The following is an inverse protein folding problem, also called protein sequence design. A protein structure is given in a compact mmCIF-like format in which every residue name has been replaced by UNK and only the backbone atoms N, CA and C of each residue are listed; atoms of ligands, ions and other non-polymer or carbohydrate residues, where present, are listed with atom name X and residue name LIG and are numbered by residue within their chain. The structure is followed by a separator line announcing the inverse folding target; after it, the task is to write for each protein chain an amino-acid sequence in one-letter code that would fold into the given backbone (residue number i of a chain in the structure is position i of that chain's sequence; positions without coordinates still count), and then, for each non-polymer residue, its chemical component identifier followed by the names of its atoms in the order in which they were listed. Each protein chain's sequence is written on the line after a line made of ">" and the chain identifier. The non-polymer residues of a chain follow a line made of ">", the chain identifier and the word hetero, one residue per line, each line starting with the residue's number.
data_IF_689192637682
#
_entry.id   IF_689192637682
#
_cell.length_a   1.000
_cell.length_b   1.000
_cell.length_c   1.000
_cell.angle_alpha   90.00
_cell.angle_beta   90.00
_cell.angle_gamma   90.00
#
_symmetry.space_group_name_H-M   'P 1'
#
loop_
_entity.id
_entity.type
_entity.pdbx_description
1 polymer ?
#
# COMPACT_ATOMS: atom_id res chain seq x y z
N UNK A 1 6.19 -53.88 39.16
CA UNK A 1 5.36 -55.30 39.98
C UNK A 1 4.20 -54.42 40.78
N UNK A 2 3.14 -54.47 40.53
CA UNK A 2 2.11 -54.09 41.51
C UNK A 2 1.52 -52.53 41.65
N UNK A 3 0.54 -52.20 40.49
CA UNK A 3 -0.66 -52.44 40.98
C UNK A 3 -1.65 -52.13 41.89
N UNK A 4 -2.58 -51.22 42.42
CA UNK A 4 -3.56 -51.29 42.74
C UNK A 4 -4.65 -49.76 42.81
N UNK A 5 -5.72 -50.12 42.09
CA UNK A 5 -6.87 -49.03 41.77
C UNK A 5 -7.86 -49.11 43.16
N UNK A 6 -8.51 -47.73 43.21
CA UNK A 6 -10.05 -48.32 43.30
C UNK A 6 -11.18 -47.16 42.39
N UNK A 7 -12.30 -47.58 42.48
CA UNK A 7 -13.45 -47.36 41.89
C UNK A 7 -14.05 -45.94 41.89
N UNK A 8 -14.86 -45.45 41.56
CA UNK A 8 -16.27 -45.02 41.71
C UNK A 8 -16.85 -43.66 40.73
N UNK A 9 -17.66 -43.51 39.95
CA UNK A 9 -19.15 -44.12 39.74
C UNK A 9 -19.81 -43.37 38.53
N UNK A 10 -20.61 -44.07 37.49
CA UNK A 10 -21.20 -43.26 36.60
C UNK A 10 -22.43 -43.21 37.29
N UNK A 11 -23.32 -41.83 36.05
CA UNK A 11 -24.11 -42.65 34.76
C UNK A 11 -24.28 -42.08 33.79
N UNK A 12 -24.39 -43.40 33.35
CA UNK A 12 -25.33 -43.75 31.45
C UNK A 12 -26.66 -42.76 31.56
N UNK A 13 -27.25 -42.34 30.46
CA UNK A 13 -27.27 -42.32 29.27
C UNK A 13 -28.49 -41.36 28.85
N UNK A 14 -28.36 -41.67 27.20
CA UNK A 14 -29.14 -42.27 26.16
C UNK A 14 -30.51 -41.01 25.86
N UNK A 15 -30.38 -40.52 24.44
CA UNK A 15 -31.07 -40.05 23.82
C UNK A 15 -32.57 -41.09 23.35
N UNK A 16 -33.66 -40.67 23.34
CA UNK A 16 -34.51 -41.01 22.81
C UNK A 16 -35.93 -40.17 22.57
N UNK A 17 -36.25 -40.08 21.36
CA UNK A 17 -37.68 -39.43 21.07
C UNK A 17 -37.97 -37.57 20.67
N UNK A 18 -37.66 -37.82 19.92
CA UNK A 18 -37.61 -36.78 18.37
C UNK A 18 -38.74 -37.18 17.51
N UNK A 19 -40.18 -37.54 18.57
CA UNK A 19 -41.28 -37.99 17.93
C UNK A 19 -42.71 -37.27 18.97
N UNK A 20 -42.93 -36.05 18.71
CA UNK A 20 -43.94 -35.34 19.61
C UNK A 20 -44.06 -34.30 18.55
N UNK A 21 -44.18 -34.07 17.68
CA UNK A 21 -44.27 -33.36 17.12
C UNK A 21 -46.27 -33.84 16.37
N UNK A 22 -47.11 -33.92 16.05
CA UNK A 22 -48.16 -33.60 15.56
C UNK A 22 -49.84 -33.72 16.10
N UNK A 23 -49.99 -34.01 17.12
CA UNK A 23 -51.45 -34.24 17.71
C UNK A 23 -51.75 -33.11 18.18
N UNK A 24 -51.47 -31.91 18.52
CA UNK A 24 -52.66 -31.25 18.97
C UNK A 24 -52.83 -29.78 18.05
N UNK A 25 -53.18 -29.47 17.31
CA UNK A 25 -54.08 -28.62 16.93
C UNK A 25 -54.52 -29.26 15.52
N UNK A 26 -56.54 -28.82 15.70
CA UNK A 26 -56.56 -27.31 15.99
C UNK A 26 -58.16 -27.30 16.88
N UNK A 27 -58.10 -27.52 18.56
CA UNK A 27 -59.73 -26.92 18.81
C UNK A 27 -59.35 -26.38 19.98
N UNK A 28 -60.00 -24.76 19.66
CA UNK A 28 -60.20 -23.62 20.58
C UNK A 28 -59.80 -22.18 20.38
N UNK A 29 -60.10 -22.17 18.61
CA UNK A 29 -60.71 -20.66 18.32
C UNK A 29 -61.67 -20.18 18.63
N UNK A 30 -61.46 -19.65 20.00
CA UNK A 30 -62.69 -18.63 20.35
C UNK A 30 -62.49 -17.34 22.12
N UNK A 31 -62.72 -16.74 21.29
CA UNK A 31 -62.73 -15.15 22.34
C UNK A 31 -61.53 -15.07 23.23
N UNK A 32 -60.90 -14.30 22.82
CA UNK A 32 -60.13 -12.29 23.05
C UNK A 32 -60.04 -11.33 22.56
N UNK A 33 -60.79 -11.09 21.66
CA UNK A 33 -60.05 -9.09 21.05
C UNK A 33 -59.46 -8.39 21.61
N UNK A 34 -58.56 -8.07 21.86
CA UNK A 34 -58.32 -6.68 22.47
C UNK A 34 -57.97 -5.99 20.74
N UNK A 35 -58.40 -4.73 20.80
CA UNK A 35 -57.30 -3.74 20.00
C UNK A 35 -56.28 -3.26 20.02
N UNK A 36 -55.08 -3.59 19.27
CA UNK A 36 -54.22 -3.14 19.47
C UNK A 36 -54.22 -2.04 18.04
N UNK A 37 -53.92 -0.91 18.44
CA UNK A 37 -54.34 0.57 17.67
C UNK A 37 -53.10 0.53 16.57
N UNK A 38 -53.35 -0.29 15.59
CA UNK A 38 -53.01 -0.46 14.31
C UNK A 38 -52.27 0.89 13.56
N UNK A 39 -53.75 1.98 14.23
CA UNK A 39 -53.23 3.23 13.72
C UNK A 39 -52.00 3.88 14.09
N UNK A 40 -51.58 4.24 14.97
CA UNK A 40 -50.60 4.70 15.91
C UNK A 40 -49.17 4.15 15.29
N UNK A 41 -48.68 2.67 14.83
CA UNK A 41 -47.61 2.22 14.60
C UNK A 41 -47.28 3.27 12.96
N UNK A 42 -48.59 3.29 12.08
CA UNK A 42 -48.46 3.93 10.60
C UNK A 42 -47.89 5.42 10.81
N UNK A 43 -48.27 5.93 12.03
CA UNK A 43 -48.35 7.46 12.39
C UNK A 43 -47.20 7.51 12.70
N UNK A 44 -46.31 6.77 13.46
CA UNK A 44 -45.37 7.16 14.21
C UNK A 44 -43.89 6.48 12.70
N UNK A 45 -44.35 5.65 12.30
CA UNK A 45 -43.37 5.53 10.96
C UNK A 45 -43.47 6.27 10.47
N UNK A 46 -44.26 6.95 9.43
CA UNK A 46 -44.47 8.00 8.67
C UNK A 46 -43.96 9.23 9.41
N UNK A 47 -43.95 9.68 10.41
CA UNK A 47 -43.44 10.61 11.49
C UNK A 47 -42.02 11.09 11.49
N UNK A 48 -41.11 9.12 11.68
CA UNK A 48 -40.03 8.81 11.91
C UNK A 48 -39.54 9.19 10.25
N UNK A 49 -39.93 8.53 9.56
CA UNK A 49 -39.44 8.56 8.04
C UNK A 49 -39.60 9.95 7.20
N UNK A 50 -40.48 10.87 7.81
CA UNK A 50 -40.28 12.29 7.36
C UNK A 50 -39.06 12.77 7.84
N UNK A 51 -39.50 12.95 9.49
CA UNK A 51 -38.04 13.77 10.02
C UNK A 51 -36.61 13.10 10.10
N UNK A 52 -36.33 11.56 9.40
CA UNK A 52 -35.20 11.37 8.63
C UNK A 52 -34.94 11.80 7.47
N UNK A 53 -35.90 11.75 6.89
CA UNK A 53 -35.95 12.58 5.32
C UNK A 53 -35.13 13.89 5.62
N UNK A 54 -36.16 14.65 6.38
CA UNK A 54 -35.72 15.99 6.64
C UNK A 54 -34.74 16.44 7.37
N UNK A 55 -34.11 15.23 7.72
CA UNK A 55 -32.98 15.22 8.64
C UNK A 55 -31.51 15.08 7.75
N UNK A 56 -31.54 14.32 7.39
CA UNK A 56 -31.12 13.45 5.96
C UNK A 56 -31.11 14.68 4.75
N UNK A 57 -31.97 15.67 4.37
CA UNK A 57 -32.13 16.48 3.40
C UNK A 57 -30.72 17.83 4.38
N UNK A 58 -31.26 17.98 5.58
CA UNK A 58 -30.57 18.73 6.17
C UNK A 58 -28.59 18.82 6.51
N UNK A 59 -28.86 17.26 6.38
CA UNK A 59 -26.84 16.96 6.52
C UNK A 59 -26.33 16.97 5.47
N UNK A 60 -27.05 16.62 3.97
CA UNK A 60 -26.80 16.68 3.07
C UNK A 60 -26.27 18.45 2.89
N UNK A 61 -27.59 19.46 2.77
CA UNK A 61 -27.14 20.63 2.73
C UNK A 61 -26.05 21.08 3.38
N UNK A 62 -25.75 20.36 4.89
CA UNK A 62 -24.62 20.88 6.11
C UNK A 62 -23.39 20.95 5.11
N UNK A 63 -22.97 19.19 4.61
CA UNK A 63 -22.17 18.54 3.93
C UNK A 63 -21.96 19.63 2.44
N UNK A 64 -22.72 19.82 1.73
CA UNK A 64 -22.23 20.76 0.96
C UNK A 64 -21.71 22.27 0.88
N UNK A 65 -22.43 22.34 2.47
CA UNK A 65 -21.50 23.95 2.67
C UNK A 65 -20.46 23.81 3.05
N UNK A 66 -20.01 22.91 4.00
CA UNK A 66 -18.82 22.49 4.52
C UNK A 66 -17.68 22.11 3.21
N UNK A 67 -18.25 21.39 2.13
CA UNK A 67 -17.58 20.93 1.40
C UNK A 67 -17.19 22.39 0.44
N UNK A 68 -18.21 23.46 0.55
CA UNK A 68 -17.66 24.45 -0.47
C UNK A 68 -17.10 25.68 -0.02
N UNK A 69 -17.04 25.75 1.61
CA UNK A 69 -15.66 26.69 2.38
C UNK A 69 -14.81 25.21 2.28
N UNK A 70 -14.91 24.38 2.61
CA UNK A 70 -13.51 23.78 2.11
C UNK A 70 -12.15 24.01 1.03
N UNK A 71 -13.55 23.55 0.01
CA UNK A 71 -13.10 24.04 -1.81
C UNK A 71 -12.52 25.34 -1.26
N UNK A 72 -13.17 26.25 -0.92
CA UNK A 72 -12.52 28.21 -0.89
C UNK A 72 -11.33 28.10 -0.27
N UNK A 73 -11.29 27.49 1.32
CA UNK A 73 -9.55 27.73 1.58
C UNK A 73 -8.70 26.65 0.82
N UNK A 74 -9.07 25.83 0.65
CA UNK A 74 -7.96 24.71 -0.45
C UNK A 74 -7.49 25.98 -1.81
N UNK A 75 -8.93 26.63 -2.55
CA UNK A 75 -8.04 27.28 -3.63
C UNK A 75 -7.46 28.37 -3.29
N UNK A 76 -7.41 28.81 -1.57
CA UNK A 76 -7.02 29.84 -1.27
C UNK A 76 -5.53 29.34 -0.91
N UNK A 77 -5.28 28.50 -0.04
CA UNK A 77 -3.63 27.64 -0.11
C UNK A 77 -3.31 27.66 -1.38
N UNK A 78 -3.80 26.78 -2.02
CA UNK A 78 -3.34 26.86 -3.66
C UNK A 78 -2.84 28.01 -4.40
N UNK A 79 -3.64 28.60 -4.55
CA UNK A 79 -3.52 29.99 -4.82
C UNK A 79 -2.42 31.03 -4.59
N UNK A 80 -1.98 30.39 -3.42
CA UNK A 80 -1.33 31.45 -2.07
C UNK A 80 0.50 30.50 -2.50
N UNK A 81 0.30 29.17 -2.37
CA UNK A 81 1.70 28.41 -2.91
C UNK A 81 1.70 28.44 -4.32
N UNK A 82 0.77 28.45 -5.11
CA UNK A 82 1.27 28.86 -6.70
C UNK A 82 2.12 29.94 -6.71
N UNK A 83 1.44 31.21 -6.05
CA UNK A 83 2.13 32.89 -5.93
C UNK A 83 3.16 32.61 -5.50
N UNK A 84 3.84 31.67 -4.59
CA UNK A 84 5.01 31.24 -4.02
C UNK A 84 5.60 30.75 -4.64
N UNK A 85 5.55 29.76 -5.49
CA UNK A 85 6.45 28.97 -6.41
C UNK A 85 6.73 29.89 -8.07
N UNK A 86 5.70 30.97 -8.17
CA UNK A 86 6.07 31.38 -9.40
C UNK A 86 7.12 32.98 -9.05
N UNK A 87 6.95 33.47 -7.89
CA UNK A 87 7.71 34.58 -7.08
C UNK A 87 9.00 33.65 -7.31
N UNK A 88 9.43 32.46 -6.40
CA UNK A 88 10.68 31.87 -6.52
C UNK A 88 11.38 31.11 -7.97
N UNK A 89 10.45 30.81 -8.76
CA UNK A 89 10.85 30.57 -10.59
C UNK A 89 11.31 31.93 -11.06
N UNK A 90 10.76 33.09 -10.49
CA UNK A 90 11.01 34.77 -11.04
C UNK A 90 12.49 34.59 -10.52
N UNK A 91 12.73 34.76 -9.25
CA UNK A 91 13.93 35.51 -8.70
C UNK A 91 15.19 34.21 -9.08
N UNK A 92 14.82 33.16 -9.44
CA UNK A 92 15.58 31.87 -9.76
C UNK A 92 15.89 32.62 -11.62
N UNK A 93 14.78 32.60 -12.27
CA UNK A 93 15.29 33.11 -13.50
C UNK A 93 16.41 34.42 -13.61
N UNK A 94 15.60 35.18 -12.72
CA UNK A 94 16.58 36.52 -12.66
C UNK A 94 17.76 36.13 -11.89
N UNK A 95 18.06 35.16 -11.28
CA UNK A 95 19.52 34.16 -10.85
C UNK A 95 20.38 33.86 -11.86
N UNK A 96 19.40 33.23 -12.91
CA UNK A 96 20.12 32.66 -14.17
C UNK A 96 20.64 33.19 -15.15
N UNK A 97 19.75 34.12 -15.52
CA UNK A 97 20.28 35.33 -16.25
C UNK A 97 21.41 35.94 -15.82
N UNK A 98 22.79 35.72 -15.62
CA UNK A 98 23.59 36.87 -14.96
C UNK A 98 23.25 38.23 -15.49
N UNK A 99 23.46 38.92 -14.36
CA UNK A 99 23.34 40.29 -14.79
C UNK A 99 24.16 41.30 -16.14
N UNK A 100 22.90 41.25 -17.26
CA UNK A 100 23.51 42.30 -18.34
C UNK A 100 23.46 43.56 -17.83
N UNK A 101 24.25 44.07 -16.89
CA UNK A 101 24.57 45.32 -16.63
C UNK A 101 26.11 45.19 -16.34
N UNK A 102 26.79 44.17 -16.61
CA UNK A 102 27.98 44.65 -16.83
C UNK A 102 28.21 44.55 -18.53
N UNK A 103 27.77 46.14 -18.99
CA UNK A 103 28.28 46.46 -19.98
C UNK A 103 29.96 46.59 -19.55
N UNK A 104 30.59 46.15 -20.54
CA UNK A 104 32.35 46.25 -20.39
C UNK A 104 32.46 47.22 -20.43
N UNK A 105 32.58 48.21 -19.10
CA UNK A 105 33.00 49.66 -19.22
C UNK A 105 34.40 49.24 -18.72
N UNK A 106 34.81 48.75 -20.03
CA UNK A 106 36.58 48.46 -20.18
C UNK A 106 36.39 48.20 -21.86
N UNK A 107 36.47 49.00 -22.64
CA UNK A 107 36.32 48.62 -24.01
C UNK A 107 37.18 47.81 -24.98
N UNK A 108 37.44 46.76 -24.55
CA UNK A 108 38.45 45.86 -24.87
C UNK A 108 38.10 45.68 -26.95
N UNK A 109 39.18 46.06 -27.11
CA UNK A 109 38.78 46.61 -28.69
C UNK A 109 38.44 45.23 -29.34
N UNK A 110 37.44 45.34 -29.71
CA UNK A 110 36.22 44.53 -30.70
C UNK A 110 37.11 43.40 -30.81
N UNK A 111 38.93 43.68 -31.41
CA UNK A 111 39.45 42.63 -31.18
C UNK A 111 40.22 41.39 -30.70
N UNK A 112 40.07 41.83 -29.19
CA UNK A 112 40.42 41.13 -28.26
C UNK A 112 39.29 39.94 -27.63
N UNK A 113 38.46 40.77 -27.92
CA UNK A 113 37.03 40.10 -27.57
C UNK A 113 37.07 38.53 -28.89
N UNK A 114 37.09 39.29 -30.01
CA UNK A 114 37.21 37.63 -30.64
C UNK A 114 37.85 37.09 -30.54
N UNK A 115 38.78 37.24 -30.44
CA UNK A 115 40.29 36.57 -29.77
C UNK A 115 40.13 35.53 -28.52
N UNK A 116 39.24 36.05 -27.50
CA UNK A 116 38.88 35.35 -26.53
C UNK A 116 37.91 34.56 -26.60
N UNK A 117 36.90 34.66 -27.56
CA UNK A 117 35.40 33.84 -27.93
C UNK A 117 36.33 32.64 -28.69
N UNK A 118 37.37 33.33 -29.86
CA UNK A 118 37.66 32.04 -30.29
C UNK A 118 38.89 31.31 -29.70
N UNK A 119 39.96 31.28 -28.73
CA UNK A 119 40.64 30.87 -28.03
C UNK A 119 39.77 29.52 -27.35
N UNK A 120 38.26 30.34 -26.36
CA UNK A 120 37.13 29.23 -26.03
C UNK A 120 36.93 28.45 -26.63
N UNK A 121 36.30 29.03 -28.20
CA UNK A 121 35.78 28.08 -28.96
C UNK A 121 36.80 27.04 -29.15
N UNK A 122 37.79 27.49 -29.24
CA UNK A 122 39.25 26.29 -29.37
C UNK A 122 39.05 25.53 -28.09
N UNK A 123 39.42 26.05 -27.30
CA UNK A 123 39.49 25.05 -26.06
C UNK A 123 37.78 23.64 -25.98
N UNK A 124 36.66 24.70 -26.20
CA UNK A 124 35.57 23.82 -25.87
C UNK A 124 36.00 22.39 -27.52
N UNK A 125 36.18 22.95 -28.35
CA UNK A 125 36.57 21.72 -29.31
C UNK A 125 37.31 20.94 -28.75
N UNK A 126 38.31 20.95 -28.12
CA UNK A 126 39.55 20.37 -28.12
C UNK A 126 38.77 19.43 -26.73
N UNK A 127 37.57 19.63 -25.81
CA UNK A 127 37.29 19.17 -24.68
C UNK A 127 36.00 17.86 -25.63
N UNK A 128 35.64 18.81 -26.11
CA UNK A 128 34.87 18.17 -27.19
C UNK A 128 35.29 16.62 -28.05
N UNK A 129 36.41 17.13 -28.44
CA UNK A 129 36.70 15.91 -28.81
C UNK A 129 37.45 14.83 -27.95
N UNK A 130 37.95 15.27 -26.69
CA UNK A 130 38.40 14.52 -25.89
C UNK A 130 37.15 13.53 -24.70
N UNK A 131 36.18 14.19 -24.90
CA UNK A 131 34.67 13.17 -24.99
C UNK A 131 34.67 12.37 -25.49
N UNK A 132 34.64 12.67 -27.10
CA UNK A 132 34.68 12.07 -27.68
C UNK A 132 34.93 11.06 -27.63
N UNK A 133 36.08 11.11 -27.61
CA UNK A 133 37.59 9.58 -27.02
C UNK A 133 37.23 9.00 -25.76
N UNK A 134 36.66 9.28 -24.66
CA UNK A 134 36.68 8.86 -23.44
C UNK A 134 35.36 7.68 -23.97
N UNK A 135 34.46 9.02 -24.78
CA UNK A 135 33.10 8.05 -25.24
C UNK A 135 33.09 7.11 -25.65
N UNK A 136 34.20 6.57 -26.76
CA UNK A 136 34.29 5.45 -27.01
C UNK A 136 35.06 4.75 -26.36
N UNK A 137 36.04 4.95 -25.65
CA UNK A 137 36.99 4.12 -24.63
C UNK A 137 36.15 3.66 -23.79
N UNK A 138 35.05 4.17 -23.37
CA UNK A 138 34.21 3.58 -22.77
C UNK A 138 33.06 2.60 -23.21
N UNK A 139 32.17 3.42 -24.46
CA UNK A 139 31.91 2.26 -24.98
C UNK A 139 32.42 0.67 -25.41
N UNK A 140 33.86 1.34 -25.97
CA UNK A 140 34.62 -0.40 -26.32
C UNK A 140 34.80 -1.28 -24.94
N UNK A 141 34.70 -0.54 -23.25
CA UNK A 141 35.04 -1.60 -22.25
C UNK A 141 33.80 -1.79 -22.00
N UNK A 142 32.76 -1.16 -21.99
CA UNK A 142 31.60 -1.63 -21.92
C UNK A 142 30.79 -2.63 -22.52
N UNK A 143 31.00 -2.65 -24.89
CA UNK A 143 30.86 -3.36 -25.30
C UNK A 143 31.62 -4.74 -24.64
N UNK A 144 33.00 -4.67 -24.82
CA UNK A 144 34.00 -5.93 -24.23
C UNK A 144 33.98 -6.56 -22.75
N UNK A 145 33.14 -5.97 -22.19
CA UNK A 145 32.84 -6.70 -20.49
C UNK A 145 31.22 -6.35 -20.19
N UNK A 146 30.28 -6.21 -20.91
CA UNK A 146 29.00 -6.22 -20.87
C UNK A 146 28.53 -7.76 -20.64
N UNK A 147 29.28 -8.49 -21.67
CA UNK A 147 28.59 -9.68 -21.75
C UNK A 147 29.58 -10.81 -20.60
N UNK A 148 30.39 -10.49 -19.99
CA UNK A 148 31.07 -10.82 -18.63
C UNK A 148 30.03 -10.65 -17.77
N UNK A 149 30.14 -9.29 -17.25
CA UNK A 149 29.80 -8.95 -16.23
C UNK A 149 27.94 -9.42 -16.25
N UNK A 150 27.45 -9.53 -17.58
CA UNK A 150 25.83 -10.28 -17.61
C UNK A 150 25.91 -11.40 -17.23
N UNK A 151 26.65 -12.33 -17.65
CA UNK A 151 27.26 -13.98 -17.66
C UNK A 151 27.35 -14.02 -16.08
N UNK A 152 28.18 -13.17 -15.41
CA UNK A 152 28.59 -13.15 -14.06
C UNK A 152 27.49 -13.05 -13.21
N UNK A 153 26.84 -11.77 -13.57
CA UNK A 153 25.58 -11.64 -12.25
C UNK A 153 24.62 -12.59 -12.64
N UNK A 154 24.33 -13.34 -13.74
CA UNK A 154 23.24 -14.20 -14.55
C UNK A 154 23.86 -15.57 -13.48
N UNK A 155 25.16 -15.85 -13.60
CA UNK A 155 25.62 -16.99 -12.84
C UNK A 155 25.44 -16.85 -11.07
N UNK A 156 25.66 -15.78 -10.89
CA UNK A 156 25.52 -15.37 -9.31
C UNK A 156 24.20 -15.35 -8.93
N UNK A 157 23.03 -14.61 -9.67
CA UNK A 157 21.83 -14.87 -9.70
C UNK A 157 21.46 -16.36 -9.40
N UNK A 158 21.66 -17.27 -10.28
CA UNK A 158 21.29 -18.49 -10.25
C UNK A 158 21.87 -19.51 -9.53
N UNK A 159 23.23 -19.54 -9.27
CA UNK A 159 23.90 -20.53 -8.06
C UNK A 159 24.14 -19.96 -6.81
N UNK A 160 23.25 -18.96 -6.13
CA UNK A 160 23.28 -18.47 -4.85
C UNK A 160 24.34 -17.41 -4.95
N UNK A 161 24.25 -16.85 -3.20
CA UNK A 161 25.70 -15.76 -3.66
C UNK A 161 26.74 -16.55 -2.63
N UNK A 162 26.90 -17.56 -2.39
CA UNK A 162 27.62 -18.61 -1.87
C UNK A 162 27.27 -20.08 -2.37
N UNK A 163 28.20 -20.37 -3.36
CA UNK A 163 28.49 -21.53 -3.95
C UNK A 163 29.03 -22.58 -2.70
N UNK A 164 28.04 -23.16 -1.82
CA UNK A 164 27.88 -23.89 -0.94
C UNK A 164 26.16 -24.83 -1.35
N UNK A 165 26.68 -25.98 -1.06
CA UNK A 165 25.25 -27.06 -1.56
C UNK A 165 24.48 -26.81 -0.19
N UNK A 166 23.27 -26.04 0.14
CA UNK A 166 22.26 -25.87 0.80
C UNK A 166 21.66 -27.50 1.45
N UNK A 167 22.37 -28.31 2.38
CA UNK A 167 21.46 -29.49 2.48
C UNK A 167 20.22 -29.62 3.43
N UNK A 168 20.17 -28.31 3.92
CA UNK A 168 18.62 -27.90 4.38
C UNK A 168 17.24 -27.52 3.14
N UNK A 169 17.71 -27.38 1.87
CA UNK A 169 17.01 -27.10 0.84
C UNK A 169 15.58 -28.47 1.17
N UNK A 170 14.35 -28.14 1.33
CA UNK A 170 13.23 -28.91 1.63
C UNK A 170 13.03 -29.51 0.55
N UNK A 171 13.53 -28.77 -0.98
CA UNK A 171 13.12 -29.68 -2.74
C UNK A 171 14.01 -30.51 -2.60
N UNK A 172 14.82 -31.16 -1.70
CA UNK A 172 16.04 -31.84 -2.16
C UNK A 172 15.80 -32.73 -0.82
N UNK A 173 14.87 -32.65 -0.23
CA UNK A 173 14.57 -33.72 0.72
C UNK A 173 14.91 -33.51 1.80
N UNK A 174 15.05 -32.14 2.59
CA UNK A 174 15.32 -31.63 3.47
C UNK A 174 13.75 -31.76 4.51
N UNK A 175 13.51 -31.66 5.79
CA UNK A 175 12.23 -31.64 6.38
C UNK A 175 12.32 -31.06 7.72
N UNK A 176 11.77 -31.01 8.18
CA UNK A 176 11.70 -30.38 9.71
C UNK A 176 11.08 -30.90 10.63
N UNK A 177 12.04 -31.11 11.95
CA UNK A 177 11.76 -31.88 12.67
C UNK A 177 10.59 -31.27 13.86
N UNK A 178 8.97 -31.79 13.77
CA UNK A 178 8.34 -30.75 14.08
C UNK A 178 7.93 -30.81 15.70
N UNK A 179 8.61 -31.93 16.36
CA UNK A 179 8.38 -32.30 17.86
C UNK A 179 9.29 -31.58 18.94
N UNK A 180 10.66 -31.23 17.89
CA UNK A 180 11.76 -30.22 18.44
C UNK A 180 11.19 -28.90 18.03
N UNK A 181 10.33 -28.52 17.02
CA UNK A 181 10.74 -26.83 16.93
C UNK A 181 10.21 -25.81 18.14
N UNK A 182 9.80 -25.22 18.21
CA UNK A 182 9.13 -24.37 19.01
C UNK A 182 7.74 -23.91 18.48
N UNK A 183 6.62 -23.75 19.18
CA UNK A 183 5.18 -23.24 18.55
C UNK A 183 5.20 -22.34 17.54
N UNK A 184 4.64 -21.71 16.89
CA UNK A 184 4.36 -21.30 15.49
C UNK A 184 3.45 -20.10 16.05
N UNK A 185 4.11 -18.39 16.10
CA UNK A 185 3.63 -17.35 16.85
C UNK A 185 2.41 -17.13 15.65
N UNK A 186 1.41 -16.84 16.61
CA UNK A 186 -0.29 -16.43 16.17
C UNK A 186 -0.29 -15.17 16.03
N UNK A 187 -0.01 -14.65 14.86
CA UNK A 187 -0.05 -13.24 14.08
C UNK A 187 -1.41 -12.90 14.09
N UNK A 188 -2.04 -12.25 15.04
CA UNK A 188 -3.17 -11.41 15.30
C UNK A 188 -3.48 -10.60 13.78
N UNK A 189 -2.62 -10.12 13.40
CA UNK A 189 -2.55 -9.22 12.29
C UNK A 189 -2.66 -9.66 11.11
N UNK A 190 -2.49 -11.16 10.55
CA UNK A 190 -2.13 -12.02 9.42
C UNK A 190 -3.31 -12.24 8.74
N UNK A 191 -4.37 -11.73 8.50
CA UNK A 191 -5.74 -12.91 8.41
C UNK A 191 -5.44 -12.73 6.22
N UNK A 192 -6.42 -13.86 6.09
CA UNK A 192 -6.74 -14.25 4.63
C UNK A 192 -7.76 -13.49 4.59
N UNK A 193 -7.46 -11.98 3.56
CA UNK A 193 -9.04 -11.61 3.28
C UNK A 193 -9.07 -12.03 1.17
N UNK A 194 -10.29 -12.36 1.59
CA UNK A 194 -11.03 -12.62 0.07
C UNK A 194 -12.07 -11.19 -0.30
N UNK A 195 -11.78 -10.81 -0.96
CA UNK A 195 -12.45 -9.28 -0.90
C UNK A 195 -12.55 -8.47 0.18
N UNK A 196 -13.52 -8.24 1.18
CA UNK A 196 -14.21 -7.73 2.16
C UNK A 196 -14.22 -8.67 3.45
N UNK A 197 -14.21 -10.19 3.13
CA UNK A 197 -14.29 -11.02 4.12
C UNK A 197 -13.23 -11.58 4.71
N UNK A 198 -13.16 -11.56 5.99
CA UNK A 198 -11.75 -12.71 6.78
C UNK A 198 -11.97 -14.25 6.93
N UNK A 199 -11.24 -14.71 6.48
CA UNK A 199 -12.04 -16.00 6.62
C UNK A 199 -10.67 -16.67 7.71
N UNK A 200 -9.44 -16.60 8.27
CA UNK A 200 -8.76 -17.16 8.89
C UNK A 200 -7.23 -16.37 9.12
N UNK A 201 -7.27 -16.59 10.31
CA UNK A 201 -5.28 -16.09 10.47
C UNK A 201 -4.69 -16.82 10.33
N UNK A 202 -3.81 -16.27 9.57
CA UNK A 202 -2.24 -17.45 8.68
C UNK A 202 -1.12 -17.00 10.05
N UNK A 203 -1.04 -18.14 10.44
CA UNK A 203 0.41 -18.31 10.89
C UNK A 203 1.56 -18.71 9.85
N UNK A 204 2.46 -18.37 9.50
CA UNK A 204 3.98 -19.41 8.52
C UNK A 204 4.35 -19.98 9.45
N UNK A 205 4.04 -21.58 8.53
CA UNK A 205 4.39 -22.74 8.77
C UNK A 205 5.85 -22.26 9.22
N UNK A 206 7.02 -23.52 9.92
CA UNK A 206 8.18 -23.64 10.16
C UNK A 206 9.34 -23.82 8.83
N UNK A 207 8.10 -24.88 8.13
CA UNK A 207 8.55 -25.02 6.48
C UNK A 207 9.09 -24.24 5.69
N UNK A 208 8.91 -22.99 6.31
CA UNK A 208 9.24 -21.19 5.27
C UNK A 208 10.72 -21.57 5.40
N UNK A 209 11.31 -21.83 6.22
CA UNK A 209 12.60 -21.74 5.93
C UNK A 209 13.92 -22.47 5.46
N UNK A 210 13.20 -23.69 4.96
CA UNK A 210 13.76 -24.35 3.85
C UNK A 210 13.82 -24.18 2.55
#
# INVERSE_FOLDING_TARGET
>A
MAEEVPQGRQPSGSSVVLEEQLNLLPILDLRQEMPTPRVSKSFLSLLFQVLSMVLSLAVDGLVCVCREICSIRFLFTAVSLLSIFLAALWWGLLYLIPPLENEPTEMLTLSQYHHRVHSQGQQLQQLQAELNKLHKEVSSVRAAHSERVAKLVFQRLNEDFVRKPDYALSSVGASIDLEKTSSDYEDQNTAYFWNRLSFWNYARPPSVIL
#
